data_IF_182301327906
#
_entry.id   IF_182301327906
#
_cell.length_a   1.000
_cell.length_b   1.000
_cell.length_c   1.000
_cell.angle_alpha   90.00
_cell.angle_beta   90.00
_cell.angle_gamma   90.00
#
_symmetry.space_group_name_H-M   'P 1'
#
loop_
_entity.id
_entity.type
_entity.pdbx_description
1 polymer ?
#
# COMPACT_ATOMS: atom_id res chain seq x y z
N UNK A 1 -5.40 -9.28 4.82
CA UNK A 1 -6.13 -10.46 4.78
C UNK A 1 -5.62 -11.20 5.90
N UNK A 2 -4.30 -11.97 5.74
CA UNK A 2 -3.54 -12.89 6.94
C UNK A 2 -3.27 -12.31 8.14
N UNK A 3 -2.94 -11.23 8.50
CA UNK A 3 -3.18 -10.84 9.37
C UNK A 3 -3.82 -10.43 9.90
N UNK A 4 -5.10 -9.86 9.65
CA UNK A 4 -6.70 -10.27 10.35
C UNK A 4 -6.65 -11.50 10.95
N UNK A 5 -6.31 -12.23 9.89
CA UNK A 5 -6.59 -14.16 10.75
C UNK A 5 -5.96 -14.25 11.94
N UNK A 6 -4.58 -13.61 11.86
CA UNK A 6 -3.39 -13.88 12.89
C UNK A 6 -4.41 -13.36 14.50
N UNK A 7 -4.38 -11.87 14.02
CA UNK A 7 -4.97 -10.87 15.41
C UNK A 7 -5.83 -11.08 15.89
N UNK A 8 -7.10 -11.89 15.17
CA UNK A 8 -8.31 -12.33 15.59
C UNK A 8 -8.57 -13.79 15.80
N UNK A 9 -7.72 -14.91 15.04
CA UNK A 9 -8.56 -15.98 15.00
C UNK A 9 -6.99 -17.09 15.94
N UNK A 10 -5.61 -16.18 15.70
CA UNK A 10 -4.50 -16.89 16.26
C UNK A 10 -4.47 -16.24 17.96
N UNK A 11 -4.41 -14.81 17.70
CA UNK A 11 -3.93 -14.14 19.42
C UNK A 11 -5.50 -14.13 19.82
N UNK A 12 -6.29 -14.10 19.59
CA UNK A 12 -7.59 -13.62 19.88
C UNK A 12 -8.22 -12.09 20.45
N UNK A 13 -7.67 -11.66 20.05
CA UNK A 13 -7.49 -9.81 20.59
C UNK A 13 -8.85 -9.43 20.09
N UNK A 14 -9.38 -9.03 21.09
CA UNK A 14 -10.92 -8.34 21.20
C UNK A 14 -10.56 -6.85 19.95
N UNK A 15 -10.43 -6.91 19.03
CA UNK A 15 -10.42 -5.69 18.12
C UNK A 15 -11.58 -5.50 17.86
N UNK A 16 -11.72 -4.25 17.38
CA UNK A 16 -12.84 -3.06 17.11
C UNK A 16 -13.16 -3.79 15.29
N UNK A 17 -14.59 -3.98 14.46
CA UNK A 17 -14.98 -3.49 13.76
C UNK A 17 -14.02 -2.90 13.01
N UNK A 18 -13.92 -1.75 13.05
CA UNK A 18 -12.85 -0.41 12.28
C UNK A 18 -11.83 -1.05 12.47
N UNK A 19 -10.89 -1.44 13.46
CA UNK A 19 -9.31 -2.01 13.45
C UNK A 19 -9.32 -3.07 12.76
N UNK A 20 -10.69 -3.99 12.64
CA UNK A 20 -10.23 -4.69 11.60
C UNK A 20 -10.46 -4.39 9.78
N UNK A 21 -11.35 -4.33 9.85
CA UNK A 21 -11.54 -3.60 8.46
C UNK A 21 -10.33 -2.50 8.02
N UNK A 22 -9.45 -1.54 8.67
CA UNK A 22 -8.48 -0.72 8.11
C UNK A 22 -7.29 -1.92 8.06
N UNK A 23 -6.89 -2.95 9.22
CA UNK A 23 -5.87 -3.96 8.87
C UNK A 23 -6.02 -4.76 7.37
N UNK A 24 -7.71 -4.35 7.14
CA UNK A 24 -8.32 -5.52 6.10
C UNK A 24 -7.91 -4.80 4.56
N UNK A 25 -8.17 -3.18 4.52
CA UNK A 25 -7.82 -2.44 3.55
C UNK A 25 -6.65 -1.39 3.75
N UNK A 26 -5.94 -1.83 4.57
CA UNK A 26 -4.59 -0.59 4.37
C UNK A 26 -4.05 -1.28 3.05
N UNK A 27 -3.80 -2.79 2.72
CA UNK A 27 -3.04 -3.43 1.82
C UNK A 27 -3.69 -3.17 -0.02
N UNK A 28 -3.86 -2.01 -0.04
CA UNK A 28 -4.11 -1.65 -2.11
C UNK A 28 -3.12 -1.33 -2.43
N UNK A 29 -3.00 -1.99 -3.57
CA UNK A 29 -2.47 -1.84 -4.62
C UNK A 29 -2.74 -0.96 -5.41
N UNK A 30 -4.00 -0.22 -5.45
CA UNK A 30 -4.74 0.34 -6.22
C UNK A 30 -4.82 1.99 -5.54
N UNK A 31 -4.01 2.96 -5.92
CA UNK A 31 -4.09 4.47 -5.48
C UNK A 31 -5.54 5.21 -6.07
N UNK A 32 -5.73 5.74 -5.42
CA UNK A 32 -6.89 6.68 -5.40
C UNK A 32 -6.56 8.01 -5.35
N UNK A 33 -7.33 8.92 -5.97
CA UNK A 33 -6.65 10.48 -6.11
C UNK A 33 -7.71 10.46 -4.45
N UNK A 34 -8.58 10.22 -4.26
CA UNK A 34 -9.57 10.64 -3.62
C UNK A 34 -10.05 9.62 -2.68
N UNK A 35 -9.87 9.47 -0.85
CA UNK A 35 -10.01 7.96 -0.29
C UNK A 35 -10.89 8.54 0.78
N UNK A 36 -12.85 7.85 0.53
CA UNK A 36 -13.49 8.13 1.47
C UNK A 36 -13.32 6.98 2.43
N UNK A 37 -14.03 6.79 3.50
CA UNK A 37 -14.18 6.09 4.45
C UNK A 37 -15.57 5.01 3.63
N UNK A 38 -15.62 3.62 3.92
CA UNK A 38 -16.50 3.13 3.00
C UNK A 38 -17.35 2.03 4.51
N UNK A 39 -18.69 2.74 4.44
CA UNK A 39 -19.17 1.76 5.81
C UNK A 39 -18.89 0.28 5.63
N UNK A 40 -19.07 -0.57 7.13
CA UNK A 40 -18.77 -1.21 7.43
C UNK A 40 -19.93 -1.72 8.65
N UNK A 41 -20.83 -2.04 8.44
CA UNK A 41 -22.01 -1.93 9.86
C UNK A 41 -21.71 -2.96 10.84
N UNK A 42 -21.50 -4.09 10.23
CA UNK A 42 -21.44 -5.82 11.31
C UNK A 42 -20.16 -6.10 10.80
N UNK A 43 -19.94 -7.40 12.01
CA UNK A 43 -18.91 -8.39 11.76
C UNK A 43 -19.36 -9.48 10.67
N UNK A 44 -20.52 -9.53 10.77
CA UNK A 44 -20.98 -10.39 9.85
C UNK A 44 -20.88 -10.08 8.18
N UNK A 45 -21.08 -8.59 8.05
CA UNK A 45 -20.56 -7.99 6.62
C UNK A 45 -19.10 -8.52 6.29
N UNK A 46 -18.32 -7.93 7.12
CA UNK A 46 -16.90 -8.21 7.15
C UNK A 46 -16.30 -9.34 6.91
N UNK A 47 -16.72 -10.22 7.49
CA UNK A 47 -16.59 -12.24 7.09
C UNK A 47 -16.98 -12.40 6.02
N UNK A 48 -18.06 -12.34 5.60
CA UNK A 48 -18.14 -12.27 4.33
C UNK A 48 -17.43 -11.62 3.05
N UNK A 49 -16.97 -10.33 3.41
CA UNK A 49 -16.07 -9.45 2.83
C UNK A 49 -14.45 -10.38 2.68
N UNK A 50 -14.22 -10.91 3.96
CA UNK A 50 -12.97 -11.47 3.78
C UNK A 50 -13.29 -13.12 3.16
N UNK A 51 -13.99 -13.50 3.23
CA UNK A 51 -14.79 -15.34 2.52
C UNK A 51 -14.40 -14.88 1.02
N UNK A 52 -14.75 -13.70 0.76
CA UNK A 52 -14.77 -13.28 -0.85
C UNK A 52 -13.27 -13.32 -1.63
N UNK A 53 -12.66 -12.53 -0.28
CA UNK A 53 -10.94 -12.95 -0.86
C UNK A 53 -10.06 -13.95 -0.81
N UNK A 54 -10.86 -14.59 -0.18
CA UNK A 54 -9.92 -16.44 -0.39
C UNK A 54 -11.02 -17.10 -1.36
N UNK A 55 -12.00 -16.86 -1.79
CA UNK A 55 -12.45 -17.37 -2.92
C UNK A 55 -12.40 -16.63 -4.09
N UNK A 56 -12.01 -15.41 -4.48
CA UNK A 56 -12.12 -14.50 -5.75
C UNK A 56 -10.55 -13.69 -5.93
N UNK A 57 -10.02 -14.43 -6.86
CA UNK A 57 -8.63 -14.14 -7.17
C UNK A 57 -8.60 -12.31 -7.36
N UNK A 58 -7.94 -11.57 -6.71
CA UNK A 58 -7.84 -10.10 -6.52
C UNK A 58 -8.75 -9.50 -5.81
N UNK A 59 -9.51 -9.86 -4.89
CA UNK A 59 -10.55 -9.50 -4.49
C UNK A 59 -10.21 -8.59 -3.06
N UNK A 60 -9.21 -8.92 -2.59
CA UNK A 60 -8.25 -8.87 -1.58
C UNK A 60 -8.16 -6.77 -1.60
N UNK A 61 -7.81 -6.41 -3.28
CA UNK A 61 -7.53 -5.48 -3.38
C UNK A 61 -9.19 -4.39 -3.17
N UNK A 62 -10.36 -4.52 -3.62
CA UNK A 62 -11.68 -4.12 -2.99
C UNK A 62 -12.01 -3.65 -1.24
N UNK A 63 -11.11 -4.38 -0.79
CA UNK A 63 -11.30 -3.90 0.77
C UNK A 63 -11.01 -2.45 0.73
N UNK A 64 -11.67 -1.74 1.32
CA UNK A 64 -11.41 -0.38 1.78
C UNK A 64 -11.62 0.12 2.85
N UNK A 65 -10.83 0.67 3.82
CA UNK A 65 -11.18 1.05 5.51
C UNK A 65 -12.44 2.14 5.34
N UNK A 66 -13.16 1.53 6.36
CA UNK A 66 -14.33 2.45 6.81
C UNK A 66 -14.30 3.60 7.39
N UNK A 67 -13.03 4.02 8.06
CA UNK A 67 -12.45 5.27 9.06
C UNK A 67 -11.44 6.22 8.38
N UNK A 68 -11.49 7.56 8.08
CA UNK A 68 -10.02 8.19 8.14
C UNK A 68 -8.84 7.37 8.28
N UNK A 69 -9.16 7.27 9.55
CA UNK A 69 -7.77 6.56 10.30
C UNK A 69 -7.44 5.69 9.24
N UNK A 70 -8.23 4.77 8.75
CA UNK A 70 -7.58 3.25 7.97
C UNK A 70 -7.27 4.06 6.38
N UNK A 71 -7.81 5.08 6.12
CA UNK A 71 -7.82 5.49 4.58
C UNK A 71 -5.63 6.52 5.29
N UNK A 72 -5.98 6.86 6.19
CA UNK A 72 -4.64 7.66 6.29
C UNK A 72 -3.51 6.17 6.27
N UNK A 73 -3.34 4.94 7.14
CA UNK A 73 -2.71 3.79 7.01
C UNK A 73 -2.21 3.47 5.99
N UNK A 74 -3.29 3.38 4.98
CA UNK A 74 -3.58 3.05 3.50
C UNK A 74 -2.82 3.70 2.40
N UNK A 75 -2.94 5.12 2.51
CA UNK A 75 -2.36 6.25 1.65
C UNK A 75 -0.52 6.40 2.19
N UNK A 76 -0.21 6.30 4.00
CA UNK A 76 0.93 6.26 4.04
C UNK A 76 1.73 4.90 3.80
N UNK A 77 1.31 4.00 3.43
CA UNK A 77 1.75 2.66 3.37
C UNK A 77 2.48 3.20 1.56
N UNK A 78 1.56 3.07 1.06
CA UNK A 78 1.75 3.45 0.11
C UNK A 78 3.14 4.52 -0.98
N UNK A 79 3.09 5.93 0.27
CA UNK A 79 4.03 6.71 0.16
C UNK A 79 5.71 6.10 0.74
N UNK A 80 5.15 5.42 1.72
CA UNK A 80 6.53 4.83 2.72
C UNK A 80 7.47 3.84 1.91
N UNK A 81 6.58 2.93 1.22
CA UNK A 81 7.27 2.41 -0.14
C UNK A 81 8.28 2.75 -1.32
N UNK A 82 7.23 3.90 -1.88
CA UNK A 82 7.45 4.60 -3.07
C UNK A 82 8.87 4.97 -2.81
N UNK A 83 9.63 5.47 -2.05
CA UNK A 83 10.88 6.01 -2.18
C UNK A 83 11.92 4.87 -1.38
N UNK A 84 11.29 4.63 -0.73
CA UNK A 84 12.45 3.25 0.14
C UNK A 84 12.72 2.24 -1.12
N UNK A 85 11.52 2.06 -1.89
CA UNK A 85 12.14 0.47 -3.04
C UNK A 85 12.83 1.15 -3.71
N UNK A 86 13.13 2.52 -4.52
CA UNK A 86 14.00 3.07 -4.97
C UNK A 86 15.94 2.91 -4.39
N UNK A 87 15.62 3.64 -2.87
CA UNK A 87 16.84 3.22 -2.46
C UNK A 87 17.13 2.00 -2.21
N UNK A 88 16.39 1.02 -1.62
CA UNK A 88 16.87 -0.25 -1.46
C UNK A 88 17.34 -1.03 -3.26
N UNK A 89 17.18 -0.58 -4.18
CA UNK A 89 17.49 -1.25 -5.26
C UNK A 89 18.83 -0.57 -5.61
N UNK A 90 19.09 0.38 -5.19
CA UNK A 90 20.19 1.48 -5.40
C UNK A 90 21.22 0.87 -4.88
N UNK A 91 20.93 0.72 -3.50
CA UNK A 91 21.75 -0.12 -2.44
C UNK A 91 22.08 -2.05 -2.96
N UNK A 92 21.07 -2.13 -3.54
CA UNK A 92 21.18 -3.82 -3.98
C UNK A 92 21.82 -3.79 -5.51
N UNK A 93 22.15 -2.33 -6.30
CA UNK A 93 22.77 -2.85 -7.23
C UNK A 93 22.21 -3.18 -8.46
N UNK A 94 20.58 -3.06 -8.33
CA UNK A 94 19.48 -3.55 -9.03
C UNK A 94 19.27 -2.12 -10.19
N UNK A 95 19.42 -1.09 -9.17
CA UNK A 95 19.18 -0.05 -10.45
C UNK A 95 20.43 1.29 -9.63
N UNK A 96 19.87 2.13 -10.44
CA UNK A 96 20.75 3.34 -10.64
C UNK A 96 19.94 4.45 -10.20
N UNK A 97 20.65 5.63 -9.59
CA UNK A 97 19.51 7.22 -9.48
C UNK A 97 19.17 7.26 -10.78
N UNK A 98 19.90 6.84 -12.24
CA UNK A 98 19.66 7.78 -13.29
C UNK A 98 18.46 7.75 -14.42
N UNK A 99 17.97 6.06 -13.76
CA UNK A 99 17.21 5.13 -14.10
C UNK A 99 15.88 5.97 -13.48
N UNK A 100 15.83 6.50 -13.09
CA UNK A 100 14.24 7.26 -11.71
C UNK A 100 14.64 8.61 -12.13
N UNK A 101 13.27 8.77 -13.00
CA UNK A 101 13.43 10.18 -13.77
C UNK A 101 12.73 11.29 -12.57
N UNK A 102 13.70 12.48 -12.47
CA UNK A 102 13.20 13.65 -11.52
C UNK A 102 11.96 13.96 -11.74
N UNK A 103 11.24 13.93 -10.48
CA UNK A 103 9.59 14.08 -10.70
C UNK A 103 9.09 15.25 -9.82
N UNK A 104 7.73 15.94 -9.51
CA UNK A 104 7.64 17.33 -8.95
C UNK A 104 7.59 16.85 -7.65
N UNK A 105 7.84 14.79 -7.49
CA UNK A 105 7.71 14.69 -6.10
C UNK A 105 9.05 14.30 -5.57
N UNK A 106 10.44 14.54 -6.34
CA UNK A 106 11.71 14.74 -5.59
C UNK A 106 12.41 13.60 -5.92
N UNK A 107 13.60 13.22 -5.97
CA UNK A 107 14.13 12.38 -6.08
C UNK A 107 14.70 11.55 -5.08
N UNK A 108 14.98 11.71 -3.90
CA UNK A 108 15.31 11.07 -2.79
C UNK A 108 14.24 10.74 -2.29
N UNK A 109 14.23 10.00 -0.91
CA UNK A 109 12.43 9.38 -0.46
C UNK A 109 12.32 10.54 0.75
N UNK A 110 13.37 10.95 1.29
CA UNK A 110 13.08 12.10 2.22
C UNK A 110 12.08 13.24 1.63
N UNK A 111 12.23 13.82 0.21
CA UNK A 111 11.13 14.69 -0.63
C UNK A 111 10.24 13.83 -1.07
N UNK A 112 10.15 12.96 -1.28
CA UNK A 112 8.62 11.58 -1.89
C UNK A 112 8.11 11.87 -0.98
N UNK A 113 8.22 11.66 0.47
CA UNK A 113 7.57 11.63 1.61
C UNK A 113 7.31 12.94 2.29
N UNK A 114 7.59 13.76 2.02
CA UNK A 114 7.50 14.95 2.49
C UNK A 114 6.51 16.13 1.59
N UNK A 115 6.69 16.00 0.83
CA UNK A 115 5.95 16.22 -0.39
C UNK A 115 4.37 15.99 -1.06
N UNK A 116 4.73 14.47 -0.68
CA UNK A 116 3.15 13.77 -0.75
C UNK A 116 2.08 13.76 0.60
N UNK A 117 2.91 14.05 1.85
CA UNK A 117 2.42 14.28 3.33
C UNK A 117 2.10 16.01 3.24
N UNK A 118 2.48 16.68 2.70
CA UNK A 118 2.68 17.97 2.90
C UNK A 118 1.25 18.56 2.21
N UNK A 119 1.07 17.57 0.75
CA UNK A 119 -0.03 18.02 0.00
C UNK A 119 -1.31 17.03 0.15
N UNK A 120 -1.23 16.29 0.56
CA UNK A 120 -2.03 15.33 1.50
C UNK A 120 -2.75 15.97 2.42
N UNK A 121 -2.33 16.47 3.33
CA UNK A 121 -2.58 17.31 4.59
C UNK A 121 -3.52 18.76 4.05
N UNK A 122 -3.00 19.30 2.96
CA UNK A 122 -3.41 20.24 2.58
C UNK A 122 -5.09 20.59 1.88
N UNK A 123 -4.46 19.19 0.93
CA UNK A 123 -6.11 19.12 0.27
C UNK A 123 -7.19 18.13 1.64
N UNK A 124 -6.56 17.55 2.50
CA UNK A 124 -7.34 16.42 3.53
C UNK A 124 -7.83 17.28 4.80
N UNK A 125 -7.53 18.77 4.91
CA UNK A 125 -7.56 19.26 6.34
C UNK A 125 -9.11 19.79 6.62
N UNK A 126 -9.46 18.77 7.79
CA UNK A 126 -11.11 19.48 7.87
C UNK A 126 -12.50 18.95 6.63
N UNK A 127 -11.73 17.75 6.45
CA UNK A 127 -12.44 17.04 4.69
C UNK A 127 -12.53 15.72 5.34
N UNK A 128 -14.05 15.22 5.21
CA UNK A 128 -14.54 14.04 5.29
C UNK A 128 -13.67 12.94 4.51
N UNK A 129 -12.83 13.53 3.83
CA UNK A 129 -11.83 12.27 2.70
C UNK A 129 -10.41 12.61 2.90
N UNK A 130 -9.29 11.48 2.64
CA UNK A 130 -7.99 12.18 2.58
C UNK A 130 -7.91 12.20 0.92
N UNK A 131 -7.23 12.76 0.33
CA UNK A 131 -6.74 13.53 -0.96
C UNK A 131 -5.84 13.87 -1.48
N UNK A 132 -5.16 13.60 -2.54
CA UNK A 132 -4.01 14.68 -2.65
C UNK A 132 -4.62 15.40 -4.22
N UNK A 133 -4.42 16.35 -4.85
CA UNK A 133 -4.36 16.73 -5.90
C UNK A 133 -3.84 16.10 -7.37
N UNK A 134 -4.31 16.42 -8.33
CA UNK A 134 -4.27 15.96 -9.66
C UNK A 134 -2.88 15.64 -9.88
N UNK A 135 -2.11 16.72 -9.52
CA UNK A 135 -0.45 16.76 -9.94
C UNK A 135 0.25 15.88 -9.40
N UNK A 136 0.08 16.20 -7.80
CA UNK A 136 0.83 14.98 -7.56
C UNK A 136 0.32 13.64 -7.27
N UNK A 137 -1.45 13.36 -7.42
CA UNK A 137 -1.61 11.91 -7.95
C UNK A 137 -1.28 11.53 -9.40
N UNK A 138 -1.15 12.29 -10.15
CA UNK A 138 -0.53 12.02 -11.55
C UNK A 138 1.02 11.74 -11.49
N UNK A 139 2.07 12.35 -10.70
CA UNK A 139 3.30 12.08 -10.36
C UNK A 139 3.26 10.49 -9.60
N UNK A 140 2.43 10.66 -8.44
CA UNK A 140 2.62 9.22 -7.71
C UNK A 140 2.26 8.22 -8.47
N UNK A 141 1.34 8.04 -9.56
CA UNK A 141 1.25 6.93 -10.40
C UNK A 141 2.28 6.68 -11.65
N UNK A 142 2.98 8.29 -11.93
CA UNK A 142 4.17 7.68 -12.96
C UNK A 142 5.15 6.77 -12.15
N UNK A 143 5.35 6.99 -10.93
CA UNK A 143 6.26 7.12 -9.95
C UNK A 143 6.37 5.55 -9.60
N UNK A 144 5.07 5.25 -9.32
CA UNK A 144 4.60 3.86 -9.05
C UNK A 144 4.90 3.03 -10.10
N UNK A 145 4.69 3.39 -11.78
CA UNK A 145 4.58 2.75 -12.48
C UNK A 145 6.29 2.32 -12.94
N UNK A 146 7.15 3.19 -12.69
CA UNK A 146 8.11 3.31 -12.94
C UNK A 146 9.20 2.33 -11.74
N UNK A 147 9.04 2.34 -10.77
CA UNK A 147 9.61 1.45 -9.63
C UNK A 147 8.93 -0.41 -9.85
N UNK A 148 7.64 -0.44 -10.54
CA UNK A 148 7.04 -1.34 -11.01
C UNK A 148 8.34 -2.13 -12.22
N UNK A 149 8.53 -1.24 -12.96
CA UNK A 149 8.75 -1.48 -14.07
C UNK A 149 10.63 -1.97 -14.31
N UNK A 150 11.21 -0.42 -13.34
CA UNK A 150 12.55 -0.69 -13.28
C UNK A 150 13.22 -2.04 -11.61
N UNK A 151 11.95 -2.22 -10.66
CA UNK A 151 12.58 -2.37 -9.40
C UNK A 151 11.84 -3.97 -9.81
N UNK A 152 10.67 -4.50 -9.92
CA UNK A 152 10.14 -5.69 -9.89
C UNK A 152 9.64 -6.45 -11.46
N UNK A 153 9.87 -5.60 -12.26
CA UNK A 153 10.49 -6.58 -13.41
C UNK A 153 11.54 -6.60 -13.73
N UNK A 154 12.74 -6.39 -12.84
CA UNK A 154 14.36 -6.72 -12.89
C UNK A 154 14.27 -8.33 -12.79
N UNK A 155 14.87 -8.52 -13.99
CA UNK A 155 15.34 -10.09 -13.80
C UNK A 155 15.91 -10.51 -12.62
N UNK A 156 17.21 -9.59 -11.84
CA UNK A 156 17.59 -10.29 -10.91
C UNK A 156 16.99 -10.39 -9.88
N UNK A 157 15.87 -8.89 -9.38
CA UNK A 157 14.75 -9.13 -7.93
C UNK A 157 13.84 -10.76 -8.32
N UNK A 158 13.62 -10.54 -9.77
CA UNK A 158 12.59 -11.77 -10.25
C UNK A 158 13.54 -13.28 -9.46
N UNK A 159 14.70 -13.36 -9.85
CA UNK A 159 15.67 -14.82 -9.33
C UNK A 159 15.91 -14.63 -8.07
N UNK A 160 16.13 -13.75 -7.74
CA UNK A 160 16.39 -13.65 -6.05
C UNK A 160 14.73 -14.26 -5.28
N UNK A 161 13.55 -13.76 -6.04
CA UNK A 161 11.93 -14.25 -5.54
C UNK A 161 11.76 -15.82 -5.44
N UNK A 162 12.59 -16.37 -6.43
CA UNK A 162 11.94 -17.86 -6.92
C UNK A 162 12.91 -18.46 -5.85
N UNK A 163 14.45 -18.13 -5.60
CA UNK A 163 15.19 -18.92 -5.20
C UNK A 163 14.37 -18.45 -3.39
N UNK A 164 14.02 -17.30 -3.24
CA UNK A 164 13.71 -17.59 -1.59
C UNK A 164 12.00 -18.10 -1.34
N UNK A 165 11.63 -18.30 -2.43
CA UNK A 165 10.47 -19.35 -2.89
C UNK A 165 10.83 -20.90 -2.50
N UNK A 166 11.76 -21.21 -2.55
CA UNK A 166 11.88 -22.71 -2.87
C UNK A 166 13.23 -22.68 -1.10
N UNK A 167 13.62 -21.33 -0.69
CA UNK A 167 14.03 -21.58 0.51
C UNK A 167 12.91 -21.77 1.33
N UNK A 168 11.97 -20.89 1.56
CA UNK A 168 11.13 -21.17 2.09
C UNK A 168 9.89 -22.10 2.65
N UNK A 169 9.47 -23.09 1.26
CA UNK A 169 9.06 -24.24 0.85
C UNK A 169 9.74 -25.56 1.30
N UNK A 170 11.32 -25.39 1.51
CA UNK A 170 12.18 -26.01 2.03
C UNK A 170 11.97 -25.92 3.80
N UNK A 171 11.86 -25.02 4.31
CA UNK A 171 11.83 -24.52 5.68
C UNK A 171 10.29 -25.22 6.56
N UNK A 172 9.59 -25.45 5.56
CA UNK A 172 8.09 -25.67 6.18
C UNK A 172 7.81 -27.03 5.33
#
# INVERSE_FOLDING_TARGET
IHSVRVLDKVFSLNLTLQTLVGIAGHNGEIELAEYWPVPMDSFQQFEAELEKCYTIPGYANKIQPSTLEGNVVRISDIIAYLGKDRQDAILAQAATEADFASSALGTVNAEIVNNLMVNIIENSYNQPFIRMDEAHFAALQTAKKANYEIIYGNKKVKHADETLGLMMAQLY
#
